data_IF_213977317735
#
_entry.id   IF_213977317735
#
_cell.length_a   1.000
_cell.length_b   1.000
_cell.length_c   1.000
_cell.angle_alpha   90.00
_cell.angle_beta   90.00
_cell.angle_gamma   90.00
#
_symmetry.space_group_name_H-M   'P 1'
#
loop_
_entity.id
_entity.type
_entity.pdbx_description
1 polymer ?
#
# COMPACT_ATOMS: atom_id res chain seq x y z
N UNK A 1 -22.57 -16.85 22.99
CA UNK A 1 -22.25 -16.40 21.62
C UNK A 1 -21.78 -15.41 21.34
N UNK A 2 -19.82 -15.28 21.13
CA UNK A 2 -19.25 -13.99 20.89
C UNK A 2 -19.20 -13.98 19.34
N UNK A 3 -19.98 -13.00 18.91
CA UNK A 3 -20.48 -12.88 17.54
C UNK A 3 -19.15 -11.81 17.16
N UNK A 4 -17.71 -12.54 16.93
CA UNK A 4 -16.53 -11.41 16.35
C UNK A 4 -16.52 -10.77 15.36
N UNK A 5 -17.50 -9.42 14.66
CA UNK A 5 -17.49 -8.55 13.90
C UNK A 5 -16.09 -8.80 13.30
N UNK A 6 -15.41 -9.69 12.57
CA UNK A 6 -14.53 -9.10 12.05
C UNK A 6 -14.29 -7.76 11.43
N UNK A 7 -14.58 -6.45 11.59
CA UNK A 7 -14.79 -5.44 10.63
C UNK A 7 -13.12 -5.80 10.41
N UNK A 8 -13.54 -6.02 9.35
CA UNK A 8 -12.33 -6.42 8.10
C UNK A 8 -12.09 -4.54 7.50
N UNK A 9 -11.41 -4.12 8.70
CA UNK A 9 -11.10 -2.31 8.11
C UNK A 9 -10.15 -2.34 6.97
N UNK A 10 -10.74 -2.24 5.70
CA UNK A 10 -10.13 -2.12 4.61
C UNK A 10 -9.27 -0.96 4.41
N UNK A 11 -7.90 -1.24 5.87
CA UNK A 11 -7.22 -0.18 6.11
C UNK A 11 -6.81 -0.74 4.61
N UNK A 12 -6.34 0.12 3.52
CA UNK A 12 -5.69 -0.34 2.06
C UNK A 12 -4.34 0.38 3.03
N UNK A 13 -3.44 -1.04 3.11
CA UNK A 13 -2.05 -0.59 3.58
C UNK A 13 -1.05 0.56 2.99
N UNK A 14 -0.56 1.30 4.21
CA UNK A 14 0.14 2.08 3.35
C UNK A 14 1.50 2.29 4.03
N UNK A 15 2.64 2.56 3.73
CA UNK A 15 3.64 2.35 4.11
C UNK A 15 5.08 3.71 2.84
N UNK A 16 5.70 3.99 4.48
CA UNK A 16 6.59 4.70 3.97
C UNK A 16 7.78 4.72 3.28
N UNK A 17 8.59 5.43 2.63
CA UNK A 17 9.44 5.39 1.68
C UNK A 17 10.49 4.71 2.48
N UNK A 18 11.21 3.76 2.37
CA UNK A 18 12.60 3.25 3.03
C UNK A 18 11.87 1.81 4.05
N UNK A 19 10.50 1.30 4.04
CA UNK A 19 9.58 0.68 4.53
C UNK A 19 9.11 -0.82 3.89
N UNK A 20 9.34 -1.47 4.07
CA UNK A 20 9.31 -2.94 3.40
C UNK A 20 8.09 -2.95 2.45
N UNK A 21 7.69 -3.35 1.66
CA UNK A 21 6.06 -3.79 1.13
C UNK A 21 5.86 -4.34 1.94
N UNK A 22 4.49 -4.71 3.00
CA UNK A 22 3.51 -5.72 3.30
C UNK A 22 2.72 -6.64 2.65
N UNK A 23 2.73 -6.01 1.19
CA UNK A 23 1.58 -7.08 0.32
C UNK A 23 2.11 -6.42 -0.95
N UNK A 24 2.60 -7.73 -1.94
CA UNK A 24 2.37 -7.65 -3.23
C UNK A 24 1.14 -7.06 -4.29
N UNK A 25 1.54 -5.88 -4.99
CA UNK A 25 -0.16 -5.52 -5.43
C UNK A 25 0.54 -3.76 -6.42
N UNK A 26 0.08 -3.25 -6.60
CA UNK A 26 -0.09 -1.99 -7.00
C UNK A 26 -0.32 -1.07 -6.05
N UNK A 27 0.96 0.00 -6.00
CA UNK A 27 0.82 1.05 -4.79
C UNK A 27 1.32 2.22 -5.69
N UNK A 28 0.39 3.34 -5.49
CA UNK A 28 0.68 4.55 -5.70
C UNK A 28 1.11 5.53 -4.20
N UNK A 29 2.05 6.35 -4.75
CA UNK A 29 2.66 7.58 -4.16
C UNK A 29 1.45 8.27 -3.68
N UNK A 30 0.80 8.76 -2.32
CA UNK A 30 -0.25 9.54 -1.86
C UNK A 30 -0.53 10.81 -2.77
N UNK A 31 0.95 11.17 -2.78
CA UNK A 31 0.80 12.67 -3.56
C UNK A 31 0.85 12.57 -5.15
N UNK A 32 0.84 11.20 -5.39
CA UNK A 32 0.56 10.67 -7.34
C UNK A 32 -0.34 9.60 -7.21
N UNK A 33 -1.28 9.64 -6.84
CA UNK A 33 -2.27 8.19 -6.84
C UNK A 33 -2.35 7.34 -8.44
N UNK A 34 -2.29 8.32 -9.49
CA UNK A 34 -1.97 8.08 -10.98
C UNK A 34 -0.70 7.72 -11.32
N UNK A 35 0.50 7.74 -10.42
CA UNK A 35 2.11 7.20 -10.72
C UNK A 35 1.65 5.93 -10.15
N UNK A 36 0.76 4.86 -9.91
CA UNK A 36 0.38 3.55 -9.46
C UNK A 36 1.96 2.70 -9.76
N UNK A 37 2.70 1.61 -9.25
CA UNK A 37 3.84 0.88 -9.49
C UNK A 37 3.17 -0.11 -8.71
N UNK A 38 3.55 -1.62 -9.49
CA UNK A 38 3.81 -2.50 -9.18
C UNK A 38 5.26 -2.63 -7.79
N UNK A 39 4.78 -3.62 -6.94
CA UNK A 39 5.69 -3.61 -5.83
C UNK A 39 5.48 -5.53 -4.96
N UNK A 40 6.40 -6.04 -4.99
CA UNK A 40 6.48 -6.94 -4.61
C UNK A 40 6.66 -7.28 -2.80
N UNK A 41 6.02 -8.36 -2.10
CA UNK A 41 6.32 -8.28 -0.90
C UNK A 41 7.75 -8.19 -0.19
N UNK A 42 7.94 -7.71 0.75
CA UNK A 42 9.59 -7.35 0.96
C UNK A 42 10.17 -6.46 0.43
N UNK A 43 9.47 -6.30 -0.96
CA UNK A 43 10.56 -5.46 -1.27
C UNK A 43 10.79 -3.74 -0.62
N UNK A 44 11.63 -2.87 -0.83
CA UNK A 44 11.62 -1.60 0.10
C UNK A 44 11.05 -0.61 -0.82
N UNK A 45 10.17 0.46 -0.21
CA UNK A 45 9.93 1.46 -1.20
C UNK A 45 10.67 2.67 -1.46
N UNK A 46 10.79 2.93 -2.84
CA UNK A 46 11.53 3.83 -3.00
C UNK A 46 11.03 5.33 -2.60
N UNK A 47 12.25 5.96 -2.52
CA UNK A 47 12.09 8.03 -2.82
C UNK A 47 11.15 8.32 -4.13
N UNK A 48 10.06 8.66 -4.27
CA UNK A 48 9.15 9.10 -5.33
C UNK A 48 9.92 10.34 -5.95
N UNK A 49 10.35 10.70 -7.39
CA UNK A 49 11.36 11.93 -7.69
C UNK A 49 12.04 12.28 -6.49
N UNK A 50 12.95 11.51 -5.97
CA UNK A 50 13.71 12.00 -4.93
C UNK A 50 13.18 12.49 -3.60
N UNK A 51 11.77 12.39 -3.44
CA UNK A 51 11.36 13.01 -2.27
C UNK A 51 10.55 11.70 -1.35
N UNK A 52 11.03 11.94 -0.34
CA UNK A 52 10.43 10.62 1.09
C UNK A 52 8.62 11.01 0.89
N UNK A 53 7.93 9.92 0.30
CA UNK A 53 6.72 9.38 -0.07
C UNK A 53 6.11 8.22 0.79
N UNK A 54 4.77 8.82 0.74
CA UNK A 54 4.00 7.51 1.79
C UNK A 54 3.28 6.36 0.29
N UNK A 55 3.62 5.45 0.32
CA UNK A 55 2.76 4.27 -0.85
C UNK A 55 1.26 4.08 -0.02
N UNK A 56 0.78 4.40 -1.12
CA UNK A 56 -0.39 3.60 -0.58
C UNK A 56 -0.89 2.21 -1.86
N UNK A 57 -1.02 1.11 -1.23
CA UNK A 57 -1.82 0.05 -1.90
C UNK A 57 -3.36 0.46 -2.53
N UNK A 58 -3.74 0.93 -3.89
CA UNK A 58 -4.23 0.52 -4.57
C UNK A 58 -5.17 -0.88 -4.38
N UNK A 59 -6.60 -0.89 -3.82
CA UNK A 59 -7.45 -2.16 -3.59
C UNK A 59 -8.12 -2.32 -4.81
N UNK A 60 -6.81 -3.00 -5.99
CA UNK A 60 -6.90 -3.28 -7.40
C UNK A 60 -7.60 -4.98 -6.67
N UNK A 61 -8.77 -5.32 -6.57
CA UNK A 61 -8.47 -6.52 -6.20
C UNK A 61 -10.10 -7.06 -5.13
N UNK A 62 -10.93 -6.53 -6.10
CA UNK A 62 -12.32 -7.01 -5.74
C UNK A 62 -13.47 -7.29 -6.97
N UNK A 63 -12.94 -8.21 -7.95
CA UNK A 63 -13.75 -8.53 -8.78
C UNK A 63 -13.83 -9.95 -8.44
#
# INVERSE_FOLDING_TARGET
MKRIALLRERSTPSASTGTHCPASGMWAPVDAPDEAHAFFEGQVFPAFRGIPTVWRRSAAGQD
#
